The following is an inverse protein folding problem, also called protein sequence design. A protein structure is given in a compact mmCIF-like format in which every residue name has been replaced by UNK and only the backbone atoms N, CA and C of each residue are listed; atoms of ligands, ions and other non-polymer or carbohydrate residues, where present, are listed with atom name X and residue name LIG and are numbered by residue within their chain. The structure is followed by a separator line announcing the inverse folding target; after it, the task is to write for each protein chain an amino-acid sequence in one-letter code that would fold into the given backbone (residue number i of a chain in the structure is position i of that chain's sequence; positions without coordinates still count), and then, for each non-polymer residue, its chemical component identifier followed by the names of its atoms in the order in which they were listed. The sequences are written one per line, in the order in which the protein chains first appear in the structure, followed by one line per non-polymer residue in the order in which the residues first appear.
data_IF_523633681611
#
_entry.id   IF_523633681611
#
_cell.length_a   1.000
_cell.length_b   1.000
_cell.length_c   1.000
_cell.angle_alpha   90.00
_cell.angle_beta   90.00
_cell.angle_gamma   90.00
#
_symmetry.space_group_name_H-M   'P 1'
#
loop_
_entity.id
_entity.type
_entity.pdbx_description
1 polymer ?
#
# COMPACT_ATOMS: atom_id res chain seq x y z
N UNK A 1 18.83 -9.09 4.96
CA UNK A 1 18.07 -8.64 3.68
C UNK A 1 17.20 -7.61 4.10
N UNK A 2 17.11 -7.20 2.43
CA UNK A 2 16.66 -5.48 1.94
C UNK A 2 15.53 -5.87 2.19
N UNK A 3 14.49 -4.91 2.75
CA UNK A 3 13.70 -4.70 3.11
C UNK A 3 12.74 -4.83 1.39
N UNK A 4 11.89 -5.48 1.48
CA UNK A 4 11.14 -5.36 0.60
C UNK A 4 9.53 -4.79 0.56
N UNK A 5 9.34 -3.87 -0.45
CA UNK A 5 7.69 -3.25 -0.20
C UNK A 5 7.32 -3.11 -1.76
N UNK A 6 5.83 -4.17 -1.28
CA UNK A 6 5.29 -3.96 -2.41
C UNK A 6 3.99 -2.74 -2.88
N UNK A 7 3.94 -2.16 -4.10
CA UNK A 7 3.22 -2.00 -4.63
C UNK A 7 2.10 -2.34 -5.35
N UNK A 8 0.31 -1.99 -4.99
CA UNK A 8 -0.35 -2.28 -5.39
C UNK A 8 -1.46 -1.28 -5.41
N UNK A 9 -1.55 -0.90 -7.14
CA UNK A 9 -2.14 0.87 -7.03
C UNK A 9 -3.06 0.74 -8.26
N UNK A 10 -4.23 1.69 -7.94
CA UNK A 10 -5.16 2.35 -8.71
C UNK A 10 -4.39 3.68 -10.19
N UNK A 11 -3.35 3.77 -9.54
CA UNK A 11 -2.50 5.28 -10.33
C UNK A 11 -2.25 4.90 -11.83
N UNK A 12 -2.55 3.59 -12.15
CA UNK A 12 -1.75 3.52 -13.73
C UNK A 12 -0.36 3.93 -13.74
N UNK A 13 0.40 3.97 -15.37
CA UNK A 13 1.51 4.37 -15.85
C UNK A 13 1.69 4.89 -16.66
N UNK A 14 0.42 6.05 -17.00
CA UNK A 14 0.39 7.33 -17.81
C UNK A 14 1.37 8.37 -17.18
N UNK A 15 1.89 8.87 -16.07
CA UNK A 15 1.61 9.75 -15.37
C UNK A 15 3.54 9.33 -14.29
N UNK A 16 3.45 10.22 -14.32
CA UNK A 16 4.76 10.44 -12.81
C UNK A 16 4.16 9.91 -11.77
N UNK A 17 3.16 9.54 -11.19
CA UNK A 17 2.69 9.24 -9.88
C UNK A 17 3.31 8.26 -9.15
N UNK A 18 3.51 6.46 -10.06
CA UNK A 18 3.78 5.81 -9.60
C UNK A 18 5.37 5.87 -9.16
N UNK A 19 5.96 6.69 -10.25
CA UNK A 19 7.66 7.38 -10.22
C UNK A 19 8.07 7.87 -9.00
N UNK A 20 7.21 9.42 -8.36
CA UNK A 20 6.95 9.54 -7.43
C UNK A 20 7.33 9.21 -6.28
N UNK A 21 5.92 8.51 -5.99
CA UNK A 21 6.15 7.67 -5.07
C UNK A 21 7.58 6.58 -4.56
N UNK A 22 7.67 5.97 -5.74
CA UNK A 22 9.09 5.04 -6.05
C UNK A 22 10.41 6.03 -4.98
N UNK A 23 10.47 6.99 -5.52
CA UNK A 23 11.47 8.34 -5.52
C UNK A 23 11.40 8.38 -4.21
N UNK A 24 10.11 8.81 -3.56
CA UNK A 24 9.86 9.44 -1.76
C UNK A 24 10.68 7.91 -0.99
N UNK A 25 10.11 6.72 -1.59
CA UNK A 25 10.38 5.54 -0.79
C UNK A 25 12.15 5.39 -0.95
N UNK A 26 12.52 5.52 -2.20
CA UNK A 26 13.93 5.04 -2.09
C UNK A 26 14.69 6.20 -1.50
N UNK A 27 13.49 7.36 -1.35
CA UNK A 27 14.78 8.97 -0.51
C UNK A 27 14.44 8.49 1.13
N UNK A 28 14.00 7.90 1.39
CA UNK A 28 13.66 7.06 2.91
C UNK A 28 13.91 6.04 3.15
N UNK A 29 14.86 4.79 1.85
CA UNK A 29 14.85 3.72 2.15
C UNK A 29 15.79 3.34 1.41
N UNK A 30 17.19 3.75 1.00
CA UNK A 30 17.72 3.25 -0.09
C UNK A 30 17.96 2.19 -0.67
N UNK A 31 18.16 1.17 0.13
CA UNK A 31 18.65 0.11 0.23
C UNK A 31 16.98 -0.89 -0.05
N UNK A 32 16.10 -0.16 -0.13
CA UNK A 32 14.71 -1.63 -0.21
C UNK A 32 14.58 -1.91 -1.85
N UNK A 33 14.02 -3.19 -1.53
CA UNK A 33 13.34 -4.21 -3.01
C UNK A 33 11.80 -3.66 -3.44
N UNK A 34 11.63 -3.00 -4.31
CA UNK A 34 10.56 -2.15 -4.49
C UNK A 34 10.06 -3.61 -5.76
N UNK A 35 8.84 -3.73 -4.99
CA UNK A 35 8.02 -4.89 -6.40
C UNK A 35 6.97 -4.78 -6.53
N UNK A 36 6.78 -4.04 -7.83
CA UNK A 36 4.70 -3.72 -8.27
C UNK A 36 4.24 -5.01 -8.40
N UNK A 37 3.23 -5.53 -7.57
CA UNK A 37 1.66 -5.89 -7.42
C UNK A 37 1.28 -5.54 -9.45
N UNK A 38 0.87 -4.42 -8.94
CA UNK A 38 -0.05 -3.83 -10.37
C UNK A 38 -0.22 -2.66 -10.34
N UNK A 39 -0.25 -1.71 -11.16
CA UNK A 39 -0.72 -0.07 -10.59
C UNK A 39 -1.99 -0.06 -12.19
N UNK A 40 -2.53 -1.00 -12.33
CA UNK A 40 -3.37 -0.93 -13.40
C UNK A 40 -5.27 -1.94 -12.33
N UNK A 41 -5.14 -1.25 -11.22
CA UNK A 41 -6.34 -1.62 -11.11
C UNK A 41 -7.37 -0.61 -11.22
N UNK A 42 -9.10 -0.93 -11.63
CA UNK A 42 -9.66 0.19 -11.96
C UNK A 42 -9.81 1.47 -11.12
N UNK A 43 -9.70 2.53 -11.47
CA UNK A 43 -9.87 3.79 -10.45
C UNK A 43 -11.17 3.43 -9.69
N UNK A 44 -10.46 3.76 -8.12
CA UNK A 44 -11.31 3.28 -7.41
C UNK A 44 -11.89 2.31 -6.73
N UNK A 45 -11.67 1.45 -7.56
CA UNK A 45 -12.08 -0.27 -7.35
C UNK A 45 -11.55 -0.90 -6.21
N UNK A 46 -11.82 -0.55 -5.10
CA UNK A 46 -11.46 -1.13 -3.44
C UNK A 46 -11.82 -2.62 -3.49
N UNK A 47 -12.31 -3.11 -4.42
CA UNK A 47 -13.05 -4.43 -4.30
C UNK A 47 -11.75 -5.66 -5.04
N UNK A 48 -11.47 -4.89 -6.48
CA UNK A 48 -10.56 -5.61 -7.09
C UNK A 48 -9.07 -5.42 -6.13
N UNK A 49 -9.34 -4.24 -5.68
CA UNK A 49 -7.35 -4.10 -5.01
C UNK A 49 -7.32 -5.05 -3.66
N UNK A 50 -8.59 -5.02 -2.96
CA UNK A 50 -8.76 -6.36 -2.28
C UNK A 50 -8.73 -7.71 -2.59
N UNK A 51 -8.96 -8.10 -3.49
CA UNK A 51 -9.25 -9.53 -4.24
C UNK A 51 -7.32 -9.91 -4.68
N UNK A 52 -6.97 -9.01 -5.33
CA UNK A 52 -5.37 -8.68 -5.56
C UNK A 52 -4.33 -9.07 -4.64
N UNK A 53 -4.81 -8.17 -3.61
CA UNK A 53 -4.00 -8.28 -2.56
C UNK A 53 -3.84 -9.39 -1.87
N UNK A 54 -5.29 -10.46 -1.51
CA UNK A 54 -5.53 -11.49 -1.08
C UNK A 54 -5.03 -12.57 -1.67
N UNK A 55 -4.72 -12.53 -3.00
CA UNK A 55 -3.92 -13.72 -4.04
C UNK A 55 -2.14 -13.34 -3.40
N UNK A 56 -1.65 -12.34 -3.43
CA UNK A 56 -0.30 -11.78 -3.68
C UNK A 56 0.32 -11.64 -2.76
N UNK A 57 -0.11 -11.38 -1.10
CA UNK A 57 0.59 -10.95 -0.61
C UNK A 57 1.52 -12.28 0.09
N UNK A 58 0.77 -13.32 0.82
CA UNK A 58 1.78 -14.65 1.23
C UNK A 58 2.86 -15.17 0.75
N UNK A 59 2.72 -14.96 -0.78
CA UNK A 59 3.55 -15.16 -1.69
C UNK A 59 4.84 -14.18 -1.37
N UNK A 60 5.18 -13.14 -0.89
CA UNK A 60 6.42 -13.21 -0.25
C UNK A 60 6.71 -13.00 1.05
N UNK A 61 8.13 -13.40 1.56
CA UNK A 61 8.13 -13.39 3.09
C UNK A 61 8.11 -12.55 3.96
N UNK A 62 7.75 -13.49 5.34
CA UNK A 62 8.01 -12.58 6.42
C UNK A 62 8.80 -10.78 6.48
N UNK A 63 8.76 -10.19 6.77
CA UNK A 63 9.12 -8.72 6.83
C UNK A 63 8.56 -7.82 5.88
N UNK A 64 7.89 -8.26 4.66
CA UNK A 64 7.86 -7.60 3.98
C UNK A 64 6.55 -7.00 4.32
N UNK A 65 6.64 -5.58 3.51
CA UNK A 65 5.33 -4.30 3.77
C UNK A 65 4.83 -3.81 2.04
N UNK A 66 3.40 -3.91 2.54
CA UNK A 66 2.51 -3.98 1.79
C UNK A 66 2.31 -2.44 1.49
N UNK A 67 2.27 -1.61 0.19
CA UNK A 67 1.62 -0.82 0.58
C UNK A 67 0.55 -0.84 -0.74
N UNK A 68 -0.72 -0.63 -0.40
CA UNK A 68 -1.94 -0.69 -0.74
C UNK A 68 -2.54 0.53 -0.90
N UNK A 69 -2.84 1.25 -2.23
CA UNK A 69 -3.35 2.23 -2.72
C UNK A 69 -4.22 2.21 -3.66
N UNK A 70 -5.78 2.31 -3.23
CA UNK A 70 -7.22 2.35 -4.46
C UNK A 70 -7.79 2.99 -3.34
N UNK A 71 -8.10 4.45 -3.92
CA UNK A 71 -8.31 5.59 -3.17
C UNK A 71 -9.54 6.61 -4.32
N UNK A 72 -10.69 6.06 -3.94
CA UNK A 72 -11.33 7.54 -4.57
C UNK A 72 -12.26 8.51 -3.93
N UNK A 73 -11.36 8.65 -2.67
CA UNK A 73 -11.57 9.48 -1.81
C UNK A 73 -10.24 10.74 -1.40
N UNK A 74 -9.58 10.40 -2.22
CA UNK A 74 -7.75 10.80 -2.38
C UNK A 74 -8.04 12.65 -2.30
N UNK A 75 -7.67 13.91 -1.71
CA UNK A 75 -7.70 15.43 -1.12
C UNK A 75 -8.95 15.12 -0.41
N UNK A 76 -9.14 13.94 0.74
CA UNK A 76 -9.92 14.22 1.59
C UNK A 76 -10.01 13.83 2.67
N UNK A 77 -10.21 14.60 4.11
CA UNK A 77 -9.98 13.69 5.79
C UNK A 77 -9.42 12.33 6.15
N UNK A 78 -8.84 11.34 4.91
CA UNK A 78 -9.46 10.18 4.66
C UNK A 78 -7.78 9.87 5.16
N UNK A 79 -8.07 8.75 6.09
CA UNK A 79 -7.08 7.92 6.74
C UNK A 79 -6.04 7.19 6.35
N UNK A 80 -5.04 7.07 6.66
CA UNK A 80 -3.78 6.45 6.60
C UNK A 80 -3.73 4.76 7.36
N UNK A 81 -3.85 3.80 7.59
CA UNK A 81 -4.01 2.50 8.83
C UNK A 81 -2.95 1.82 8.29
N UNK A 82 -2.36 1.40 8.91
CA UNK A 82 -1.46 0.26 9.36
C UNK A 82 -1.76 -0.93 9.88
N UNK A 83 -1.58 -2.17 9.55
CA UNK A 83 -2.47 -3.60 9.91
C UNK A 83 -0.73 -4.23 9.73
N UNK A 84 -0.48 -4.67 11.16
CA UNK A 84 0.26 -5.88 10.98
C UNK A 84 -0.40 -7.47 10.94
N UNK A 85 0.10 -8.27 10.19
CA UNK A 85 -0.71 -9.80 10.11
C UNK A 85 0.17 -10.67 9.72
N UNK A 86 0.31 -12.06 10.12
CA UNK A 86 1.13 -12.88 9.53
C UNK A 86 3.01 -13.12 9.21
N UNK A 87 3.31 -11.88 10.19
CA UNK A 87 4.62 -11.53 10.04
C UNK A 87 5.01 -10.34 8.87
N UNK A 88 3.77 -10.02 8.31
CA UNK A 88 3.73 -8.97 7.44
C UNK A 88 3.14 -7.46 7.64
N UNK A 89 3.64 -6.48 7.68
CA UNK A 89 2.92 -5.25 7.30
C UNK A 89 2.17 -4.44 6.13
N UNK A 90 1.08 -3.87 6.36
CA UNK A 90 -0.24 -3.62 5.47
C UNK A 90 -0.40 -1.89 5.66
N UNK A 91 0.28 -0.99 4.73
CA UNK A 91 -0.21 0.14 4.30
C UNK A 91 -0.86 0.84 3.60
N UNK A 92 -1.94 1.06 4.20
CA UNK A 92 -3.25 1.62 2.80
C UNK A 92 -4.79 2.46 3.49
N UNK A 93 -5.28 3.04 2.92
CA UNK A 93 -6.16 3.70 3.40
C UNK A 93 -7.49 2.72 3.72
N UNK A 94 -8.22 3.92 4.77
CA UNK A 94 -8.94 3.42 5.63
C UNK A 94 -10.57 3.69 4.73
N UNK A 95 -10.91 1.94 4.11
CA UNK A 95 -11.98 2.17 3.31
C UNK A 95 -12.34 0.81 3.26
N UNK A 96 -11.73 -0.32 4.02
CA UNK A 96 -11.51 -1.27 3.92
C UNK A 96 -11.13 -2.05 2.81
N UNK A 97 -10.20 -1.07 1.83
CA UNK A 97 -9.18 -2.25 1.09
C UNK A 97 -7.97 -3.02 1.74
N UNK A 98 -7.92 -3.08 3.10
CA UNK A 98 -7.11 -4.09 3.95
C UNK A 98 -7.98 -5.08 4.71
N UNK A 99 -9.17 -4.96 4.51
CA UNK A 99 -10.18 -6.64 4.82
C UNK A 99 -9.81 -7.71 5.26
N UNK A 100 -8.92 -7.88 3.79
CA UNK A 100 -8.67 -9.50 3.75
C UNK A 100 -7.59 -9.98 4.67
N UNK A 101 -7.33 -8.43 5.09
CA UNK A 101 -5.99 -9.36 6.39
C UNK A 101 -6.06 -8.77 7.65
N UNK A 102 -7.72 -8.96 8.12
CA UNK A 102 -7.99 -7.59 9.36
C UNK A 102 -7.88 -9.04 10.35
N UNK A 103 -7.87 -10.51 10.12
CA UNK A 103 -8.50 -11.22 11.01
C UNK A 103 -7.57 -11.88 11.65
N UNK A 104 -7.19 -11.62 13.21
CA UNK A 104 -6.35 -11.78 13.81
C UNK A 104 -5.02 -10.44 13.58
N UNK A 105 -5.68 -9.68 12.93
CA UNK A 105 -4.40 -8.48 12.88
C UNK A 105 -4.44 -7.26 14.07
N UNK A 106 -2.87 -6.95 13.83
CA UNK A 106 -3.27 -5.43 15.32
C UNK A 106 -3.33 -4.61 13.94
N UNK A 107 -3.99 -3.70 14.31
CA UNK A 107 -4.31 -2.25 13.00
C UNK A 107 -3.87 -0.84 14.54
N UNK A 108 -3.11 -0.01 13.70
CA UNK A 108 -2.67 0.90 14.06
C UNK A 108 -2.83 2.24 13.09
N UNK A 109 -3.27 3.72 13.36
CA UNK A 109 -3.68 4.46 12.31
C UNK A 109 -2.37 5.17 12.52
N UNK A 110 -2.19 5.52 11.19
CA UNK A 110 -0.83 6.21 10.80
C UNK A 110 -0.89 8.03 10.99
N UNK A 111 -0.38 8.51 11.41
CA UNK A 111 -0.07 9.81 11.44
C UNK A 111 -0.07 10.54 10.27
N UNK A 112 -0.83 11.98 9.52
CA UNK A 112 -0.43 12.51 8.45
C UNK A 112 0.80 13.51 8.81
N UNK A 113 1.71 13.19 8.23
CA UNK A 113 2.79 14.07 8.06
C UNK A 113 2.15 15.45 7.53
N UNK A 114 2.90 16.88 8.26
CA UNK A 114 2.38 18.45 7.95
C UNK A 114 2.58 18.22 5.87
N UNK A 115 3.70 18.13 5.82
CA UNK A 115 4.30 18.13 4.45
C UNK A 115 3.69 16.32 3.34
N UNK A 116 2.99 16.00 3.91
CA UNK A 116 2.27 14.98 2.92
C UNK A 116 1.79 15.87 1.78
N UNK A 117 1.71 15.19 0.69
CA UNK A 117 1.10 15.65 -0.45
C UNK A 117 -0.49 15.48 -0.48
N UNK A 118 -1.54 16.43 -0.56
CA UNK A 118 -2.85 16.62 -0.84
C UNK A 118 -3.25 15.51 -1.48
#
# INVERSE_FOLDING_TARGET
MAPIITLLTDFGLQDSYVAEMKGTILGAVPDVTLVDVTHAVPPGDVLTGQYLLARTWRRFPPGTVHLVVVDPGVGTARRAVAVEHGGHAFVGPDNGLLTPVLDGATIVRLPVPEDASP
#
